data_IF_735937736498
#
_entry.id   IF_735937736498
#
_cell.length_a   1.000
_cell.length_b   1.000
_cell.length_c   1.000
_cell.angle_alpha   90.00
_cell.angle_beta   90.00
_cell.angle_gamma   90.00
#
_symmetry.space_group_name_H-M   'P 1'
#
loop_
_entity.id
_entity.type
_entity.pdbx_description
1 polymer ?
#
# COMPACT_ATOMS: atom_id res chain seq x y z
N UNK A 1 4.82 -31.88 -18.71
CA UNK A 1 3.76 -31.18 -18.42
C UNK A 1 3.49 -31.47 -16.50
N UNK A 2 2.18 -30.62 -16.31
CA UNK A 2 2.06 -30.79 -14.72
C UNK A 2 1.63 -32.14 -14.73
N UNK A 3 1.00 -33.05 -15.14
CA UNK A 3 0.58 -34.25 -15.24
C UNK A 3 1.64 -35.36 -15.58
N UNK A 4 2.72 -35.06 -15.99
CA UNK A 4 3.76 -36.22 -16.09
C UNK A 4 4.68 -35.67 -15.37
N UNK A 5 4.81 -34.41 -14.10
CA UNK A 5 5.69 -34.61 -12.60
C UNK A 5 4.27 -35.40 -11.62
N UNK A 6 3.16 -35.29 -11.95
CA UNK A 6 2.12 -35.67 -10.97
C UNK A 6 2.75 -37.32 -11.12
N UNK A 7 2.37 -37.71 -12.45
CA UNK A 7 2.40 -39.25 -12.60
C UNK A 7 4.32 -39.65 -11.71
N UNK A 8 5.01 -38.98 -12.41
CA UNK A 8 6.51 -39.23 -11.39
C UNK A 8 6.55 -39.45 -10.34
N UNK A 9 5.79 -38.48 -9.42
CA UNK A 9 5.79 -38.45 -8.33
C UNK A 9 4.94 -39.29 -7.21
N UNK A 10 3.97 -39.90 -8.02
CA UNK A 10 3.06 -41.15 -7.71
C UNK A 10 4.25 -42.12 -7.36
N UNK A 11 5.04 -42.23 -8.69
CA UNK A 11 5.74 -43.41 -9.01
C UNK A 11 6.46 -43.65 -7.89
N UNK A 12 6.92 -42.22 -7.27
CA UNK A 12 8.55 -42.08 -6.44
C UNK A 12 8.54 -42.92 -4.94
N UNK A 13 9.43 -43.46 -4.63
CA UNK A 13 9.56 -43.76 -3.30
C UNK A 13 9.13 -42.99 -2.46
N UNK A 14 9.34 -41.28 -2.67
CA UNK A 14 8.37 -40.55 -1.62
C UNK A 14 7.25 -40.31 -1.12
N UNK A 15 6.20 -41.04 -2.46
CA UNK A 15 5.31 -40.88 -2.26
C UNK A 15 4.50 -42.32 -1.65
N UNK A 16 5.53 -43.10 -1.53
CA UNK A 16 5.46 -44.51 -1.01
C UNK A 16 5.43 -44.21 0.93
N UNK A 17 6.62 -43.10 1.07
CA UNK A 17 6.88 -43.00 2.37
C UNK A 17 6.22 -41.69 3.02
N UNK A 18 5.64 -40.76 2.07
CA UNK A 18 4.35 -40.07 2.60
C UNK A 18 3.13 -40.73 3.12
N UNK A 19 2.52 -42.21 1.83
CA UNK A 19 1.40 -42.41 2.45
C UNK A 19 1.83 -43.60 3.63
N UNK A 20 2.86 -43.95 3.84
CA UNK A 20 3.58 -44.52 4.89
C UNK A 20 2.89 -43.40 6.34
N UNK A 21 3.76 -42.35 6.43
CA UNK A 21 3.55 -41.31 7.68
C UNK A 21 2.11 -40.99 7.73
N UNK A 22 1.21 -40.73 6.44
CA UNK A 22 -0.30 -40.48 6.78
C UNK A 22 -0.93 -41.05 7.52
N UNK A 23 -0.73 -42.69 7.16
CA UNK A 23 -1.71 -44.10 7.79
C UNK A 23 -0.77 -44.29 8.96
N UNK A 24 0.63 -43.77 9.64
CA UNK A 24 0.93 -43.78 11.03
C UNK A 24 0.40 -42.71 11.69
N UNK A 25 0.29 -41.39 11.20
CA UNK A 25 -0.54 -40.43 11.75
C UNK A 25 -1.87 -40.54 11.91
N UNK A 26 -2.62 -41.52 11.17
CA UNK A 26 -4.12 -41.82 11.17
C UNK A 26 -3.90 -42.44 12.14
N UNK A 27 -3.17 -44.10 12.29
CA UNK A 27 -3.48 -44.95 13.64
C UNK A 27 -2.78 -44.21 14.84
N UNK A 28 -1.86 -43.44 14.92
CA UNK A 28 -1.65 -42.80 16.36
C UNK A 28 -2.30 -42.05 16.87
N UNK A 29 -3.33 -41.48 15.76
CA UNK A 29 -4.38 -40.53 16.03
C UNK A 29 -5.92 -40.63 15.99
N UNK A 30 -6.15 -41.88 15.39
CA UNK A 30 -7.47 -42.03 15.84
C UNK A 30 -7.45 -43.11 16.74
N UNK A 31 -6.63 -44.35 17.09
CA UNK A 31 -6.52 -44.13 18.80
C UNK A 31 -6.91 -43.32 20.16
N UNK A 32 -6.42 -42.06 19.62
CA UNK A 32 -6.14 -41.26 20.58
C UNK A 32 -6.97 -39.96 21.51
N UNK A 33 -8.17 -39.76 20.38
CA UNK A 33 -8.63 -39.08 20.41
C UNK A 33 -10.00 -38.84 19.94
N UNK A 34 -11.09 -38.40 20.60
CA UNK A 34 -12.57 -37.98 19.87
C UNK A 34 -12.58 -36.76 19.02
N UNK A 35 -12.78 -37.06 17.51
CA UNK A 35 -13.02 -36.25 16.72
C UNK A 35 -13.39 -34.54 17.20
N UNK A 36 -14.43 -34.61 18.28
CA UNK A 36 -14.74 -33.73 19.44
C UNK A 36 -13.43 -32.67 19.94
N UNK A 37 -12.77 -33.33 20.70
CA UNK A 37 -11.33 -33.04 21.44
C UNK A 37 -10.65 -32.47 20.55
N UNK A 38 -10.42 -32.87 19.21
CA UNK A 38 -9.34 -32.68 18.28
C UNK A 38 -9.92 -31.33 17.48
N UNK A 39 -11.34 -31.06 17.48
CA UNK A 39 -11.88 -29.66 16.87
C UNK A 39 -11.56 -28.51 17.85
N UNK A 40 -11.92 -28.79 19.87
CA UNK A 40 -11.47 -27.57 20.48
C UNK A 40 -10.10 -27.68 20.54
N UNK A 41 -9.42 -28.44 20.54
CA UNK A 41 -7.78 -28.48 20.51
C UNK A 41 -7.23 -27.48 19.13
N UNK A 42 -8.05 -27.69 18.35
CA UNK A 42 -7.17 -26.83 17.02
C UNK A 42 -8.20 -25.70 16.76
N UNK A 43 -9.68 -25.44 17.48
CA UNK A 43 -10.26 -24.11 18.06
C UNK A 43 -9.59 -23.51 18.89
N UNK A 44 -9.03 -23.98 20.36
CA UNK A 44 -8.26 -23.38 21.22
C UNK A 44 -7.00 -22.71 20.50
N UNK A 45 -6.33 -23.41 20.30
CA UNK A 45 -5.02 -23.18 19.39
C UNK A 45 -5.53 -22.17 18.78
N UNK A 46 -6.34 -21.97 17.33
CA UNK A 46 -6.36 -20.80 16.72
C UNK A 46 -7.05 -19.53 16.90
N UNK A 47 -7.86 -19.83 18.35
CA UNK A 47 -7.98 -18.78 18.90
C UNK A 47 -6.93 -18.00 19.89
N UNK A 48 -5.99 -18.60 20.83
CA UNK A 48 -4.50 -18.69 20.96
C UNK A 48 -3.50 -17.77 20.09
N UNK A 49 -3.71 -18.09 19.13
CA UNK A 49 -2.83 -17.11 18.10
C UNK A 49 -3.65 -15.54 17.48
N UNK A 50 -4.52 -15.61 18.10
CA UNK A 50 -5.42 -14.61 17.91
C UNK A 50 -5.13 -13.33 18.88
N UNK A 51 -4.95 -12.24 18.03
CA UNK A 51 -4.80 -10.63 19.02
C UNK A 51 -6.14 -10.52 20.02
N UNK A 52 -5.35 -10.52 21.28
CA UNK A 52 -6.63 -9.86 22.27
C UNK A 52 -7.56 -8.60 21.15
N UNK A 53 -7.16 -7.94 20.32
CA UNK A 53 -8.00 -6.80 20.22
C UNK A 53 -8.70 -7.42 18.60
N UNK A 54 -9.02 -8.69 17.98
CA UNK A 54 -9.67 -9.24 17.25
C UNK A 54 -10.23 -9.85 17.68
N UNK A 55 -12.03 -9.64 16.71
CA UNK A 55 -13.14 -10.64 16.82
C UNK A 55 -13.10 -12.00 16.92
N UNK A 56 -13.55 -13.01 17.43
CA UNK A 56 -13.43 -14.53 17.59
C UNK A 56 -13.89 -14.70 16.41
N UNK A 57 -14.91 -14.26 15.67
CA UNK A 57 -15.19 -14.71 13.89
C UNK A 57 -14.46 -14.02 13.24
N UNK A 58 -13.67 -13.39 13.33
CA UNK A 58 -12.52 -12.91 11.91
C UNK A 58 -11.40 -13.77 11.96
N UNK A 59 -11.82 -13.95 10.82
CA UNK A 59 -10.28 -14.78 10.15
C UNK A 59 -8.82 -14.23 9.94
N UNK A 60 -8.81 -12.77 10.65
CA UNK A 60 -7.90 -12.43 10.52
C UNK A 60 -7.19 -12.53 12.56
N UNK A 61 -5.70 -12.95 12.21
CA UNK A 61 -5.18 -13.34 13.62
C UNK A 61 -4.89 -12.23 14.13
N UNK A 62 -4.14 -10.70 13.34
CA UNK A 62 -3.66 -9.93 13.73
C UNK A 62 -4.56 -8.60 14.08
N UNK A 63 -4.23 -7.72 14.86
CA UNK A 63 -5.25 -6.50 15.21
C UNK A 63 -5.20 -5.53 13.54
N UNK A 64 -6.51 -4.69 13.47
CA UNK A 64 -6.53 -3.93 12.41
C UNK A 64 -5.29 -2.38 12.32
N UNK A 65 -5.11 -1.60 13.80
CA UNK A 65 -3.59 -0.74 13.56
C UNK A 65 -2.52 -1.64 13.96
N UNK A 66 -2.15 -2.76 13.79
CA UNK A 66 -1.12 -3.50 13.61
C UNK A 66 -0.63 -3.88 12.08
N UNK A 67 -2.35 -4.16 11.49
CA UNK A 67 -2.33 -4.17 10.12
C UNK A 67 -2.10 -3.05 9.58
N UNK A 68 -2.06 -2.02 9.86
CA UNK A 68 -1.88 -0.40 9.27
C UNK A 68 -0.65 -0.39 9.30
N UNK A 69 0.05 -0.28 10.32
CA UNK A 69 1.70 -0.44 10.60
C UNK A 69 2.33 -0.94 9.82
N UNK A 70 1.97 -2.22 9.43
CA UNK A 70 2.99 -3.42 8.46
C UNK A 70 3.03 -3.26 7.32
N UNK A 71 1.33 -2.65 6.95
CA UNK A 71 1.11 -2.26 5.22
C UNK A 71 1.91 -0.43 4.51
N UNK A 72 1.83 0.14 5.82
CA UNK A 72 2.36 1.84 6.16
C UNK A 72 4.08 1.37 5.72
N UNK A 73 4.24 0.12 6.66
CA UNK A 73 5.94 0.31 6.16
C UNK A 73 5.92 -0.90 5.17
N UNK A 74 5.36 -1.65 4.81
CA UNK A 74 5.95 -1.94 3.03
C UNK A 74 5.57 -0.95 1.96
N UNK A 75 4.76 -0.15 2.28
CA UNK A 75 4.34 1.00 1.30
C UNK A 75 5.95 2.05 1.17
N UNK A 76 6.29 2.34 2.82
CA UNK A 76 7.69 3.07 2.95
C UNK A 76 8.85 2.48 2.17
N UNK A 77 8.70 1.23 2.08
CA UNK A 77 9.73 0.17 1.19
C UNK A 77 9.81 0.44 0.43
N UNK A 78 8.44 0.34 -0.41
CA UNK A 78 8.05 0.16 -1.87
C UNK A 78 8.38 1.91 -2.34
N UNK A 79 7.99 2.92 -1.89
CA UNK A 79 8.23 3.86 -2.29
C UNK A 79 9.94 4.71 -2.24
N UNK A 80 10.71 3.94 -1.30
CA UNK A 80 12.55 4.22 -0.90
C UNK A 80 13.15 3.18 -2.45
N UNK A 81 12.15 2.47 -2.97
CA UNK A 81 12.76 1.52 -3.84
C UNK A 81 12.02 2.34 -5.75
N UNK A 82 11.95 3.26 -5.09
CA UNK A 82 10.95 3.82 -6.44
C UNK A 82 10.92 5.63 -6.00
N UNK A 83 12.48 5.95 -5.55
CA UNK A 83 12.75 7.45 -5.46
C UNK A 83 13.21 7.94 -7.04
N UNK A 84 12.95 7.40 -7.60
CA UNK A 84 13.58 8.17 -8.89
C UNK A 84 11.81 8.81 -9.56
N UNK A 85 10.27 7.85 -9.30
CA UNK A 85 9.28 8.85 -9.67
C UNK A 85 9.20 10.10 -8.78
N UNK A 86 9.88 9.60 -7.63
CA UNK A 86 9.68 10.67 -6.52
C UNK A 86 10.00 12.30 -6.91
N UNK A 87 11.70 11.91 -6.83
CA UNK A 87 12.19 12.97 -8.06
C UNK A 87 12.12 13.86 -8.92
N UNK A 88 11.36 12.80 -9.81
CA UNK A 88 10.98 13.41 -11.53
C UNK A 88 9.47 14.44 -10.82
N UNK A 89 8.95 14.03 -10.02
CA UNK A 89 7.85 14.60 -9.83
C UNK A 89 8.10 16.28 -9.32
N UNK A 90 9.29 15.95 -8.06
CA UNK A 90 9.66 17.21 -7.26
C UNK A 90 10.16 18.25 -8.67
N UNK A 91 11.06 17.69 -9.24
CA UNK A 91 11.84 18.86 -10.46
C UNK A 91 10.55 19.20 -11.60
N UNK A 92 9.45 18.86 -11.35
CA UNK A 92 8.24 19.08 -12.72
C UNK A 92 7.78 20.10 -11.36
N UNK A 93 7.76 19.76 -9.99
CA UNK A 93 6.56 20.96 -9.69
C UNK A 93 7.73 21.72 -9.29
N UNK A 94 9.11 21.92 -8.82
CA UNK A 94 10.04 23.00 -8.83
C UNK A 94 10.23 23.98 -10.57
N UNK A 95 10.19 23.39 -11.86
CA UNK A 95 10.13 23.77 -12.65
C UNK A 95 8.66 24.54 -13.17
N UNK A 96 7.65 24.08 -12.80
CA UNK A 96 6.70 24.53 -12.69
C UNK A 96 6.13 25.62 -11.83
N UNK A 97 6.78 26.03 -10.35
CA UNK A 97 6.92 27.03 -9.58
C UNK A 97 7.69 28.02 -10.40
N UNK A 98 8.64 28.02 -11.02
CA UNK A 98 9.40 28.55 -11.70
C UNK A 98 8.67 29.41 -12.93
N UNK A 99 8.65 28.54 -13.79
CA UNK A 99 7.89 29.25 -14.99
C UNK A 99 6.71 30.30 -14.38
N UNK A 100 5.85 29.81 -13.67
CA UNK A 100 4.32 30.55 -13.07
C UNK A 100 5.13 31.97 -12.43
N UNK A 101 5.67 31.39 -11.01
CA UNK A 101 6.71 32.61 -10.81
C UNK A 101 6.94 34.17 -11.62
N UNK A 102 8.12 33.14 -12.90
CA UNK A 102 8.32 34.34 -13.71
C UNK A 102 7.69 34.81 -14.42
N UNK A 103 6.42 34.44 -15.00
CA UNK A 103 5.38 35.09 -15.11
C UNK A 103 4.48 35.92 -14.95
N UNK A 104 4.90 36.01 -13.56
CA UNK A 104 4.56 37.28 -12.82
C UNK A 104 5.62 38.65 -11.91
N UNK A 105 6.54 38.38 -12.12
CA UNK A 105 8.02 38.90 -11.69
C UNK A 105 7.84 40.83 -11.76
N UNK A 106 7.65 40.63 -13.34
CA UNK A 106 7.44 42.18 -13.62
C UNK A 106 6.21 42.64 -13.89
N UNK A 107 5.38 42.05 -12.70
CA UNK A 107 3.42 42.45 -12.64
C UNK A 107 3.55 43.35 -11.80
N UNK A 108 2.99 44.51 -12.43
CA UNK A 108 2.99 45.95 -11.85
C UNK A 108 1.68 45.53 -10.44
N UNK A 109 2.60 45.66 -9.21
CA UNK A 109 2.32 45.34 -7.87
C UNK A 109 1.06 46.42 -7.57
N UNK A 110 -0.18 46.20 -7.84
CA UNK A 110 -1.47 47.35 -7.89
C UNK A 110 -2.60 47.22 -8.85
N UNK A 111 -2.62 46.50 -10.04
CA UNK A 111 -3.48 46.13 -10.88
C UNK A 111 -4.56 45.01 -10.63
N UNK A 112 -5.49 45.06 -10.15
CA UNK A 112 -6.71 44.29 -9.79
C UNK A 112 -6.89 43.13 -10.96
N UNK A 113 -6.52 43.11 -12.15
CA UNK A 113 -6.07 42.42 -13.27
C UNK A 113 -5.12 41.42 -13.00
N UNK A 114 -4.08 42.01 -12.56
CA UNK A 114 -2.89 41.23 -12.14
C UNK A 114 -3.18 39.93 -11.13
N UNK A 115 -3.84 40.68 -9.99
CA UNK A 115 -3.78 39.89 -8.91
C UNK A 115 -5.29 38.54 -9.51
N UNK A 116 -5.71 38.84 -10.07
CA UNK A 116 -7.01 37.58 -10.57
C UNK A 116 -5.80 36.84 -11.55
N UNK A 117 -5.09 36.96 -12.43
CA UNK A 117 -4.39 36.38 -13.32
C UNK A 117 -3.34 35.41 -12.52
N UNK A 118 -2.92 36.33 -11.71
CA UNK A 118 -1.61 35.57 -10.37
C UNK A 118 -2.48 34.22 -9.59
N UNK A 119 -3.72 34.59 -9.21
CA UNK A 119 -4.26 33.79 -8.38
C UNK A 119 -5.09 32.64 -9.45
N UNK A 120 -5.39 32.58 -10.56
CA UNK A 120 -5.85 31.61 -11.69
C UNK A 120 -4.83 31.01 -12.04
N UNK A 121 -3.83 31.40 -11.95
CA UNK A 121 -2.29 30.40 -12.39
C UNK A 121 -1.27 29.66 -11.22
N UNK A 122 -1.83 30.35 -10.18
CA UNK A 122 -1.61 29.12 -9.04
C UNK A 122 -2.65 28.23 -8.98
N UNK A 123 -3.76 28.70 -9.16
CA UNK A 123 -5.51 27.44 -8.87
C UNK A 123 -5.03 26.83 -9.94
N UNK A 124 -4.35 26.81 -11.16
CA UNK A 124 -4.11 25.76 -12.06
C UNK A 124 -2.66 25.25 -11.68
N UNK A 125 -2.00 25.51 -11.26
CA UNK A 125 -0.62 25.27 -10.90
C UNK A 125 -0.53 23.97 -10.15
N UNK A 126 -1.68 24.47 -8.81
CA UNK A 126 -2.08 23.41 -7.72
C UNK A 126 -2.72 22.39 -8.59
N UNK A 127 -3.98 22.73 -9.22
CA UNK A 127 -4.42 21.68 -10.05
C UNK A 127 -3.78 20.53 -10.67
N UNK A 128 -2.84 21.02 -11.10
CA UNK A 128 -1.95 20.54 -11.96
C UNK A 128 -0.84 19.34 -11.62
N UNK A 129 -0.80 19.72 -10.09
CA UNK A 129 0.27 19.04 -9.18
C UNK A 129 -0.74 17.49 -8.54
N UNK A 130 -2.23 17.88 -8.83
CA UNK A 130 -3.16 17.09 -8.28
C UNK A 130 -3.29 16.41 -9.39
N UNK A 131 -3.00 16.57 -10.86
CA UNK A 131 -3.44 15.68 -12.05
C UNK A 131 -1.58 14.77 -12.48
N UNK A 132 -0.87 15.47 -11.61
CA UNK A 132 0.51 14.50 -11.68
C UNK A 132 0.29 13.21 -11.06
N UNK A 133 -0.74 13.24 -9.95
CA UNK A 133 -0.67 12.05 -8.55
C UNK A 133 -1.66 11.42 -9.42
N UNK A 134 -2.79 12.01 -10.33
CA UNK A 134 -3.68 10.97 -10.77
C UNK A 134 -2.79 9.82 -11.34
N UNK A 135 -1.79 10.18 -12.39
CA UNK A 135 -0.93 9.44 -13.46
C UNK A 135 -0.20 8.03 -12.32
N UNK A 136 -0.34 8.37 -10.76
CA UNK A 136 0.65 7.44 -9.80
C UNK A 136 -0.75 6.47 -9.54
N UNK A 137 -2.01 6.73 -9.78
CA UNK A 137 -2.61 5.95 -9.07
C UNK A 137 -3.15 4.91 -10.44
N UNK A 138 -2.92 4.52 -11.56
CA UNK A 138 -3.31 3.64 -12.29
C UNK A 138 -1.93 2.81 -11.92
N UNK A 139 -0.94 2.75 -11.90
CA UNK A 139 0.27 1.27 -11.33
C UNK A 139 -0.62 1.15 -9.92
N UNK A 140 -0.92 2.06 -8.87
CA UNK A 140 -1.75 1.61 -7.75
C UNK A 140 -2.82 0.52 -8.09
N UNK A 141 -3.87 0.88 -9.42
CA UNK A 141 -4.79 0.18 -9.02
C UNK A 141 -4.76 -1.64 -9.28
N UNK A 142 -3.64 -0.90 -10.65
CA UNK A 142 -2.72 -2.45 -11.70
C UNK A 142 -2.36 -3.52 -10.49
N UNK A 143 -2.06 -3.20 -9.29
CA UNK A 143 -1.61 -3.96 -7.90
C UNK A 143 -2.71 -4.65 -7.72
N UNK A 144 -4.15 -4.28 -7.75
CA UNK A 144 -5.58 -5.08 -6.71
C UNK A 144 -5.12 -6.50 -7.13
N UNK A 145 -4.61 -7.05 -8.22
CA UNK A 145 -4.38 -8.50 -8.30
C UNK A 145 -3.76 -9.29 -7.16
N UNK A 146 -2.85 -8.54 -6.68
CA UNK A 146 -1.70 -9.05 -5.33
C UNK A 146 -2.48 -8.66 -4.37
N UNK A 147 -3.07 -7.54 -3.85
CA UNK A 147 -4.20 -7.43 -3.14
C UNK A 147 -4.84 -8.17 -2.76
N UNK A 148 -5.83 -8.56 -3.85
CA UNK A 148 -7.02 -9.73 -3.82
C UNK A 148 -6.18 -11.14 -3.01
N UNK A 149 -5.12 -11.01 -3.65
CA UNK A 149 -4.37 -12.44 -3.10
C UNK A 149 -4.36 -12.42 -2.13
N UNK A 150 -3.82 -11.86 -1.48
CA UNK A 150 -3.29 -11.33 0.29
C UNK A 150 -4.76 -11.57 0.84
N UNK A 151 -5.89 -10.84 0.30
CA UNK A 151 -7.20 -10.86 1.17
C UNK A 151 -7.16 -12.59 1.28
N UNK A 152 -7.37 -13.55 -0.02
CA UNK A 152 -7.77 -14.27 0.06
C UNK A 152 -7.21 -15.62 0.49
N UNK A 153 -5.93 -15.30 0.87
CA UNK A 153 -4.84 -15.63 2.17
C UNK A 153 -5.30 -14.95 3.91
N UNK A 154 -6.16 -14.23 3.89
CA UNK A 154 -7.28 -13.48 4.87
C UNK A 154 -5.31 -12.56 5.81
N UNK A 155 -4.51 -12.15 4.74
CA UNK A 155 -3.43 -11.86 5.54
C UNK A 155 -3.36 -10.67 5.93
N UNK A 156 -4.13 -9.57 4.96
CA UNK A 156 -4.87 -8.22 5.34
C UNK A 156 -5.63 -7.39 4.96
N UNK A 157 -6.41 -6.79 5.86
CA UNK A 157 -7.82 -6.70 5.25
C UNK A 157 -7.30 -5.15 4.42
N UNK A 158 -8.00 -5.22 3.06
CA UNK A 158 -8.01 -4.07 1.86
C UNK A 158 -8.05 -2.53 2.60
N UNK A 159 -9.26 -2.36 3.25
CA UNK A 159 -9.42 -0.77 4.60
C UNK A 159 -7.77 -0.54 4.65
N UNK A 160 -6.87 -1.66 5.74
CA UNK A 160 -5.89 -1.16 5.86
C UNK A 160 -4.79 -0.46 5.21
N UNK A 161 -4.88 -1.42 3.98
CA UNK A 161 -3.88 -1.14 2.70
C UNK A 161 -4.26 0.51 2.34
N UNK A 162 -5.15 0.69 2.03
CA UNK A 162 -5.75 1.72 1.59
C UNK A 162 -5.23 3.10 2.45
N UNK A 163 -5.83 3.21 3.66
CA UNK A 163 -5.17 3.51 5.01
C UNK A 163 -4.15 3.79 5.44
N UNK A 164 -3.02 3.07 5.13
CA UNK A 164 -1.74 2.72 5.23
C UNK A 164 -0.95 3.82 3.90
N UNK A 165 -1.84 3.23 2.89
CA UNK A 165 -1.34 4.29 1.54
C UNK A 165 -1.60 5.70 1.74
N UNK A 166 -3.13 6.38 2.29
CA UNK A 166 -3.33 7.63 2.66
C UNK A 166 -2.40 7.99 3.61
N UNK A 167 -1.90 7.75 4.77
CA UNK A 167 -0.79 8.11 5.54
C UNK A 167 0.42 7.95 5.27
N UNK A 168 1.27 7.23 4.30
CA UNK A 168 2.38 7.79 3.49
C UNK A 168 2.36 8.61 2.59
N UNK A 169 1.19 8.95 2.41
CA UNK A 169 0.98 10.25 0.58
C UNK A 169 1.14 11.80 1.03
N UNK A 170 -0.24 11.50 2.20
CA UNK A 170 0.25 12.86 3.22
C UNK A 170 0.88 13.94 3.69
N UNK A 171 1.90 13.04 4.24
CA UNK A 171 3.48 13.63 4.23
C UNK A 171 4.62 13.86 2.83
N UNK A 172 4.44 13.25 2.01
CA UNK A 172 4.85 13.44 0.97
C UNK A 172 4.36 14.16 0.23
N UNK A 173 2.77 14.74 0.02
CA UNK A 173 1.97 15.87 -0.78
C UNK A 173 2.78 17.23 0.12
N UNK A 174 2.65 17.39 1.51
CA UNK A 174 2.95 18.43 2.26
C UNK A 174 4.37 18.85 1.91
N UNK A 175 5.81 18.04 1.77
CA UNK A 175 6.59 18.25 1.49
C UNK A 175 6.54 18.99 -0.20
N UNK A 176 6.30 18.00 -1.21
CA UNK A 176 5.63 19.03 -2.77
C UNK A 176 5.26 20.46 -2.52
N UNK A 177 4.48 20.70 -1.40
CA UNK A 177 3.74 21.84 -1.30
C UNK A 177 4.18 22.81 -0.92
N UNK A 178 5.52 22.42 -0.07
CA UNK A 178 6.36 23.55 0.14
C UNK A 178 7.09 23.86 -0.37
N UNK A 179 7.83 22.78 -1.55
CA UNK A 179 8.84 22.68 -2.20
C UNK A 179 8.58 24.00 -3.52
N UNK A 180 6.76 23.88 -3.71
CA UNK A 180 5.71 24.65 -4.62
C UNK A 180 5.84 25.84 -4.06
N UNK A 181 5.70 26.22 -2.88
CA UNK A 181 5.31 27.91 -1.76
C UNK A 181 6.73 28.61 -2.04
N UNK A 182 7.74 27.82 -1.81
CA UNK A 182 9.08 28.84 -1.79
C UNK A 182 9.47 29.53 -2.44
N UNK A 183 9.36 28.63 -3.54
CA UNK A 183 10.37 29.50 -5.00
C UNK A 183 9.12 30.66 -5.49
N UNK A 184 7.93 30.10 -5.62
CA UNK A 184 6.68 30.81 -5.98
C UNK A 184 6.39 32.15 -4.47
N UNK A 185 7.01 32.17 -3.71
CA UNK A 185 6.65 33.44 -2.48
C UNK A 185 7.31 34.34 -2.60
N UNK A 186 9.06 34.05 -3.21
CA UNK A 186 9.99 34.69 -3.70
C UNK A 186 10.21 35.82 -5.15
N UNK A 187 9.45 34.75 -6.11
CA UNK A 187 9.09 35.45 -7.49
C UNK A 187 7.82 36.10 -7.93
N UNK A 188 6.95 35.96 -6.58
CA UNK A 188 5.40 37.29 -6.66
C UNK A 188 5.18 38.33 -6.00
N UNK A 189 7.13 38.28 -4.83
CA UNK A 189 7.46 39.40 -4.07
C UNK A 189 5.55 39.49 -3.36
N UNK A 190 5.47 38.82 -2.75
CA UNK A 190 4.09 38.95 -1.66
C UNK A 190 5.14 39.67 -0.32
N UNK A 191 4.81 40.80 -0.54
CA UNK A 191 4.80 41.63 0.48
C UNK A 191 3.29 42.54 0.82
#
# INVERSE_FOLDING_TARGET
TPEALEAAFRASEHYQRLLEDVDLYDREHRAASDPDEKHKRFEDAVQGAKSKHVKDESPYTVSVPRQIAAATRRQAWLFWGDLGTFYTKLAIIVVNALIVGSLFYESESGATSAAFSMSSAMFFSVAFIGWLEFAVLAPAIMGRATIERQRQFALYRPSAVVLARAVLDLPLILIMVVVFSLPFYFLAKFD
#
